data_IF_164138369612
#
_entry.id   IF_164138369612
#
_cell.length_a   1.000
_cell.length_b   1.000
_cell.length_c   1.000
_cell.angle_alpha   90.00
_cell.angle_beta   90.00
_cell.angle_gamma   90.00
#
_symmetry.space_group_name_H-M   'P 1'
#
loop_
_entity.id
_entity.type
_entity.pdbx_description
1 polymer ?
#
# COMPACT_ATOMS: atom_id res chain seq x y z
N UNK A 1 12.24 78.33 30.66
CA UNK A 1 10.63 78.38 31.09
C UNK A 1 10.45 76.84 30.82
N UNK A 2 9.83 76.03 31.95
CA UNK A 2 9.15 74.63 31.53
C UNK A 2 9.53 73.51 30.06
N UNK A 3 10.45 72.70 30.59
CA UNK A 3 10.21 71.15 31.23
C UNK A 3 9.66 70.05 31.28
N UNK A 4 10.11 68.87 30.36
CA UNK A 4 9.50 67.48 30.83
C UNK A 4 8.56 66.99 30.07
N UNK A 5 8.10 65.94 29.17
CA UNK A 5 8.58 64.53 29.70
C UNK A 5 8.14 63.92 28.28
N UNK A 6 9.85 63.01 27.29
CA UNK A 6 9.33 61.28 27.81
C UNK A 6 8.80 60.65 26.48
N UNK A 7 8.90 59.00 26.17
CA UNK A 7 10.06 58.31 25.40
C UNK A 7 8.85 57.62 24.90
N UNK A 8 9.49 56.53 23.75
CA UNK A 8 9.73 55.41 23.70
C UNK A 8 8.53 54.90 22.42
N UNK A 9 8.43 54.34 21.83
CA UNK A 9 9.07 53.18 21.18
C UNK A 9 9.36 52.80 20.25
N UNK A 10 11.12 52.59 19.40
CA UNK A 10 11.48 52.74 17.89
C UNK A 10 10.88 50.83 18.10
N UNK A 11 9.95 50.28 17.28
CA UNK A 11 9.18 49.12 16.76
C UNK A 11 10.28 48.30 16.44
N UNK A 12 11.01 48.32 16.66
CA UNK A 12 12.16 46.63 16.53
C UNK A 12 11.19 45.37 15.42
N UNK A 13 11.00 46.36 14.02
CA UNK A 13 10.39 45.43 13.34
C UNK A 13 11.53 44.31 12.88
N UNK A 14 11.63 43.10 13.75
CA UNK A 14 12.11 41.97 13.19
C UNK A 14 11.72 41.73 12.22
N UNK A 15 12.72 41.91 10.76
CA UNK A 15 12.20 40.84 10.10
C UNK A 15 12.46 39.29 9.48
N UNK A 16 11.43 39.22 9.61
CA UNK A 16 10.90 37.79 9.12
C UNK A 16 11.04 37.70 7.85
N UNK A 17 12.04 36.76 7.32
CA UNK A 17 12.52 36.30 5.78
C UNK A 17 11.49 34.86 5.72
N UNK A 18 10.61 34.93 4.76
CA UNK A 18 9.91 33.52 4.63
C UNK A 18 10.38 33.35 3.37
N UNK A 19 10.52 31.65 3.05
CA UNK A 19 11.01 31.19 2.32
C UNK A 19 10.32 30.10 2.32
N UNK A 20 9.41 29.59 0.91
CA UNK A 20 8.78 28.47 0.82
C UNK A 20 10.25 27.37 0.77
N UNK A 21 9.54 25.69 0.94
CA UNK A 21 10.60 25.27 1.06
C UNK A 21 10.95 24.47 -0.38
N UNK A 22 9.69 24.70 -1.29
CA UNK A 22 9.72 24.40 -2.90
C UNK A 22 11.13 25.36 -3.23
N UNK A 23 11.03 26.67 -2.79
CA UNK A 23 12.26 27.52 -3.27
C UNK A 23 13.85 26.74 -3.21
N UNK A 24 13.97 25.79 -1.95
CA UNK A 24 15.37 25.60 -2.12
C UNK A 24 15.54 23.76 -1.51
N UNK A 25 14.22 23.01 -1.82
CA UNK A 25 14.33 21.53 -1.67
C UNK A 25 13.36 21.01 -2.98
N UNK A 26 13.91 19.99 -3.71
CA UNK A 26 13.37 19.38 -4.38
C UNK A 26 13.21 17.50 -3.68
N UNK A 27 12.18 17.36 -3.33
CA UNK A 27 12.01 15.61 -2.86
C UNK A 27 11.40 14.74 -4.31
N UNK A 28 11.93 13.88 -4.77
CA UNK A 28 11.42 12.88 -5.59
C UNK A 28 11.33 11.45 -5.18
N UNK A 29 10.69 10.36 -4.59
CA UNK A 29 10.25 9.14 -4.62
C UNK A 29 10.77 8.72 -6.20
N UNK A 30 11.50 7.20 -5.77
CA UNK A 30 11.92 5.96 -6.22
C UNK A 30 10.73 5.19 -6.46
N UNK A 31 9.33 4.83 -6.64
CA UNK A 31 8.87 3.79 -6.61
C UNK A 31 9.21 2.34 -6.37
N UNK A 32 9.28 1.27 -6.06
CA UNK A 32 9.17 0.06 -6.54
C UNK A 32 8.63 -0.08 -7.78
N UNK A 33 9.02 -1.43 -8.68
CA UNK A 33 8.97 -1.41 -9.74
C UNK A 33 7.30 -1.95 -10.34
N UNK A 34 7.07 -2.40 -9.42
CA UNK A 34 5.45 -3.16 -9.24
C UNK A 34 4.70 -1.99 -9.19
N UNK A 35 4.83 -1.07 -8.57
CA UNK A 35 3.67 -0.03 -9.16
C UNK A 35 3.51 0.51 -10.58
N UNK A 36 4.72 -0.14 -11.33
CA UNK A 36 4.41 0.49 -12.72
C UNK A 36 4.30 -1.13 -13.75
N UNK A 37 4.39 -1.71 -13.22
CA UNK A 37 4.42 -3.07 -14.00
C UNK A 37 3.23 -3.63 -14.06
N UNK A 38 3.26 -4.87 -15.10
CA UNK A 38 2.11 -5.48 -15.93
C UNK A 38 0.73 -5.65 -14.72
N UNK A 39 1.55 -6.02 -13.61
CA UNK A 39 0.93 -6.66 -12.59
C UNK A 39 -0.54 -5.75 -11.22
N UNK A 40 -0.09 -4.19 -12.23
CA UNK A 40 -1.31 -3.36 -11.32
C UNK A 40 -2.08 -3.08 -12.49
N UNK A 41 -1.96 -3.45 -13.54
CA UNK A 41 -2.88 -3.62 -15.29
C UNK A 41 -4.01 -3.79 -15.18
N UNK A 42 -4.83 -3.34 -15.48
CA UNK A 42 -5.93 -4.09 -16.21
C UNK A 42 -6.05 -5.02 -16.91
N UNK A 43 -5.32 -5.22 -17.59
CA UNK A 43 -4.89 -6.44 -18.59
C UNK A 43 -5.17 -7.49 -17.47
N UNK A 44 -4.01 -7.37 -16.94
CA UNK A 44 -3.35 -8.65 -15.85
C UNK A 44 -4.91 -8.94 -14.96
N UNK A 45 -5.28 -8.05 -14.18
CA UNK A 45 -6.65 -8.15 -13.52
C UNK A 45 -7.88 -9.13 -14.23
N UNK A 46 -8.08 -8.65 -15.41
CA UNK A 46 -9.14 -8.77 -16.44
C UNK A 46 -8.91 -10.64 -16.84
N UNK A 47 -7.09 -10.92 -17.22
CA UNK A 47 -7.02 -11.79 -17.19
C UNK A 47 -6.99 -13.13 -16.24
N UNK A 48 -7.07 -12.91 -14.55
CA UNK A 48 -7.13 -13.20 -14.02
C UNK A 48 -8.25 -13.45 -13.31
N UNK A 49 -9.52 -12.97 -14.03
CA UNK A 49 -10.88 -12.74 -13.86
C UNK A 49 -11.74 -14.60 -14.05
N UNK A 50 -11.96 -15.15 -13.45
CA UNK A 50 -12.83 -16.46 -13.79
C UNK A 50 -13.83 -16.49 -13.09
N UNK A 51 -15.38 -16.10 -13.50
CA UNK A 51 -16.52 -16.07 -12.84
C UNK A 51 -17.28 -17.16 -12.86
N UNK A 52 -16.10 -18.56 -12.72
CA UNK A 52 -16.97 -19.93 -12.77
C UNK A 52 -16.50 -20.37 -11.19
N UNK A 53 -15.42 -19.56 -10.97
CA UNK A 53 -14.47 -20.02 -9.57
C UNK A 53 -14.68 -19.44 -8.70
N UNK A 54 -15.96 -18.26 -8.12
CA UNK A 54 -16.25 -17.82 -7.29
C UNK A 54 -16.37 -18.47 -5.88
N UNK A 55 -16.74 -19.52 -5.90
CA UNK A 55 -16.39 -20.31 -4.51
C UNK A 55 -15.83 -21.51 -3.70
N UNK A 56 -14.32 -21.70 -4.41
CA UNK A 56 -13.65 -22.47 -4.46
C UNK A 56 -12.30 -21.77 -3.56
N UNK A 57 -12.07 -22.89 -2.21
CA UNK A 57 -10.72 -22.11 -1.62
C UNK A 57 -9.81 -22.28 -2.81
N UNK A 58 -9.69 -21.55 -4.06
CA UNK A 58 -8.84 -21.81 -5.02
C UNK A 58 -8.80 -20.55 -5.21
N UNK A 59 -7.32 -20.68 -5.85
CA UNK A 59 -6.72 -19.08 -6.08
C UNK A 59 -7.40 -18.32 -7.38
N UNK A 60 -8.19 -19.19 -8.45
CA UNK A 60 -8.73 -18.69 -9.65
C UNK A 60 -9.92 -17.52 -8.71
N UNK A 61 -10.30 -17.85 -7.53
CA UNK A 61 -11.65 -17.11 -6.75
C UNK A 61 -11.07 -16.12 -6.55
N UNK A 62 -9.93 -15.59 -6.30
CA UNK A 62 -9.37 -14.73 -5.60
C UNK A 62 -8.56 -13.92 -6.04
N UNK A 63 -7.62 -14.41 -7.13
CA UNK A 63 -6.34 -13.75 -7.82
C UNK A 63 -6.24 -12.28 -8.38
N UNK A 64 -7.61 -11.98 -9.15
CA UNK A 64 -8.21 -10.67 -9.39
C UNK A 64 -8.27 -9.73 -8.41
N UNK A 65 -9.11 -10.47 -7.63
CA UNK A 65 -9.61 -9.20 -6.50
C UNK A 65 -7.92 -9.08 -5.56
N UNK A 66 -7.17 -9.92 -5.19
CA UNK A 66 -5.65 -9.78 -4.60
C UNK A 66 -4.62 -8.48 -5.61
N UNK A 67 -4.37 -9.05 -7.42
CA UNK A 67 -4.15 -7.91 -7.60
C UNK A 67 -4.74 -6.21 -8.02
N UNK A 68 -6.23 -6.43 -8.11
CA UNK A 68 -6.53 -5.26 -7.81
C UNK A 68 -6.26 -4.44 -6.26
N UNK A 69 -6.60 -4.72 -5.38
CA UNK A 69 -5.76 -4.54 -4.26
C UNK A 69 -4.81 -3.88 -4.32
N UNK A 70 -3.76 -4.62 -4.73
CA UNK A 70 -2.42 -4.28 -5.30
C UNK A 70 -2.06 -3.03 -5.73
N UNK A 71 -2.66 -3.10 -7.57
CA UNK A 71 -2.96 -1.97 -8.27
C UNK A 71 -3.70 -0.66 -7.59
N UNK A 72 -4.60 -0.88 -6.51
CA UNK A 72 -5.16 0.16 -5.60
C UNK A 72 -4.38 0.75 -4.88
N UNK A 73 -3.76 -0.03 -4.09
CA UNK A 73 -2.61 0.09 -3.06
C UNK A 73 -1.46 1.31 -3.59
N UNK A 74 -0.72 0.45 -5.13
CA UNK A 74 0.34 1.24 -5.16
C UNK A 74 -0.39 2.95 -5.96
N UNK A 75 -1.94 2.90 -6.35
CA UNK A 75 -2.51 4.38 -6.77
C UNK A 75 -2.55 5.20 -5.16
N UNK A 76 -2.82 4.78 -4.30
CA UNK A 76 -3.65 5.46 -3.06
C UNK A 76 -1.96 5.76 -2.24
N UNK A 77 -1.31 5.21 -2.70
CA UNK A 77 0.46 5.53 -2.18
C UNK A 77 0.66 6.73 -2.82
N UNK A 78 0.87 6.39 -4.27
CA UNK A 78 1.63 8.13 -5.28
C UNK A 78 0.06 8.95 -4.74
N UNK A 79 -1.16 8.71 -4.90
CA UNK A 79 -1.73 10.15 -4.36
C UNK A 79 -1.40 10.98 -2.64
N UNK A 80 -1.65 10.01 -2.44
CA UNK A 80 -1.36 10.16 -0.64
C UNK A 80 0.22 11.12 -0.54
N UNK A 81 1.51 10.47 -1.37
CA UNK A 81 2.35 11.21 -1.71
C UNK A 81 2.43 12.65 -2.66
N UNK A 82 2.10 12.51 -3.66
CA UNK A 82 1.72 13.93 -4.49
C UNK A 82 0.80 15.13 -3.58
N UNK A 83 -0.09 14.63 -2.74
CA UNK A 83 -0.80 15.50 -1.40
C UNK A 83 -0.25 15.99 -0.45
N UNK A 84 0.61 15.10 0.45
CA UNK A 84 1.90 15.67 1.02
C UNK A 84 2.97 16.17 0.72
N UNK A 85 3.28 16.04 -0.32
CA UNK A 85 4.36 17.23 -1.24
C UNK A 85 3.53 18.20 -1.61
N UNK A 86 2.91 18.30 -1.88
CA UNK A 86 2.14 19.97 -2.35
C UNK A 86 2.08 20.28 -0.94
N UNK A 87 1.28 20.07 0.66
CA UNK A 87 1.57 20.22 1.69
C UNK A 87 2.86 20.72 2.16
N UNK A 88 3.77 20.11 1.72
CA UNK A 88 5.31 20.01 2.23
C UNK A 88 5.55 21.54 1.99
N UNK A 89 5.57 21.46 0.51
CA UNK A 89 5.98 22.76 0.28
C UNK A 89 5.48 24.23 -0.09
N UNK A 90 4.01 23.45 0.37
CA UNK A 90 3.37 25.07 0.84
C UNK A 90 3.46 25.47 2.44
N UNK A 91 4.38 24.72 3.04
CA UNK A 91 5.43 25.19 4.53
C UNK A 91 6.44 26.16 4.17
N UNK A 92 6.22 27.35 5.11
CA UNK A 92 7.06 28.32 4.97
C UNK A 92 8.37 28.06 6.30
N UNK A 93 9.63 28.38 5.49
CA UNK A 93 10.92 28.19 6.26
C UNK A 93 10.74 29.67 7.06
N UNK A 94 10.79 29.41 8.62
CA UNK A 94 10.93 31.01 9.19
C UNK A 94 12.40 30.68 9.80
N UNK A 95 12.95 31.94 9.76
CA UNK A 95 14.60 32.04 11.03
C UNK A 95 14.49 33.73 11.32
N UNK A 96 14.56 34.01 12.36
CA UNK A 96 14.56 35.45 13.10
C UNK A 96 16.35 36.21 12.62
N UNK A 97 16.98 35.28 12.21
CA UNK A 97 18.11 35.46 11.81
C UNK A 97 19.08 35.17 10.95
N UNK A 98 20.12 35.44 10.32
CA UNK A 98 20.85 35.04 9.12
C UNK A 98 21.81 33.43 9.71
N UNK A 99 20.76 32.19 9.24
CA UNK A 99 21.76 31.21 10.36
C UNK A 99 22.78 30.73 9.14
N UNK A 100 23.48 30.26 9.60
CA UNK A 100 24.72 29.36 9.10
C UNK A 100 23.95 28.18 8.07
N UNK A 101 24.68 28.16 6.89
CA UNK A 101 24.39 27.06 5.99
C UNK A 101 24.36 25.53 6.38
N UNK A 102 25.26 25.70 7.35
CA UNK A 102 25.01 23.99 8.41
C UNK A 102 24.06 23.66 8.76
N UNK A 103 24.00 25.04 9.77
CA UNK A 103 22.29 24.68 10.50
C UNK A 103 20.91 24.84 9.61
N UNK A 104 21.23 25.67 8.75
CA UNK A 104 19.98 25.08 7.22
C UNK A 104 19.93 23.94 7.36
N UNK A 105 21.24 23.25 6.47
CA UNK A 105 21.31 21.78 6.29
C UNK A 105 20.39 21.14 7.73
N UNK A 106 20.91 21.07 8.97
CA UNK A 106 20.38 20.22 9.76
C UNK A 106 18.80 20.46 10.22
N UNK A 107 18.42 22.13 10.16
CA UNK A 107 17.42 21.87 10.11
C UNK A 107 16.01 21.71 9.03
N UNK A 108 16.46 21.39 7.76
CA UNK A 108 16.16 21.16 7.00
C UNK A 108 16.02 19.19 6.71
N UNK A 109 16.90 19.13 6.97
CA UNK A 109 16.70 17.71 6.92
C UNK A 109 16.26 16.67 8.26
N UNK A 110 15.74 17.57 9.22
CA UNK A 110 14.78 17.76 10.17
C UNK A 110 13.86 17.18 10.26
N UNK A 111 13.20 18.28 9.08
CA UNK A 111 12.04 18.65 8.32
C UNK A 111 11.66 17.70 7.31
N UNK A 112 12.64 17.23 6.71
CA UNK A 112 11.95 16.50 5.66
C UNK A 112 12.18 14.75 6.49
N UNK A 113 12.94 14.29 7.20
CA UNK A 113 13.03 13.14 8.14
C UNK A 113 11.61 13.43 9.14
N UNK A 114 10.96 14.26 9.11
CA UNK A 114 9.84 14.64 10.23
C UNK A 114 8.67 13.92 8.84
N UNK A 115 8.74 14.91 7.84
CA UNK A 115 7.55 15.09 6.35
C UNK A 115 7.68 13.32 6.00
N UNK A 116 8.49 12.92 6.11
CA UNK A 116 8.79 11.09 5.65
C UNK A 116 8.08 10.07 7.00
N UNK A 117 8.71 10.18 8.14
CA UNK A 117 7.80 9.88 9.37
C UNK A 117 6.21 9.89 9.26
N UNK A 118 6.00 11.18 9.02
CA UNK A 118 4.17 11.26 9.38
C UNK A 118 3.68 11.06 8.32
N UNK A 119 3.98 11.02 6.95
CA UNK A 119 3.42 10.70 5.71
C UNK A 119 3.20 9.01 6.20
N UNK A 120 4.55 8.05 6.31
CA UNK A 120 4.23 7.13 6.74
C UNK A 120 3.12 6.75 7.57
N UNK A 121 2.83 7.14 8.19
CA UNK A 121 1.84 7.04 9.94
C UNK A 121 0.56 7.77 9.24
N UNK A 122 0.59 8.76 8.23
CA UNK A 122 -0.64 8.98 7.47
C UNK A 122 -1.35 8.21 7.53
N UNK A 123 -0.42 7.53 6.12
CA UNK A 123 -1.00 6.61 5.60
C UNK A 123 -1.33 5.18 5.88
N UNK A 124 -0.76 4.20 7.17
CA UNK A 124 -0.81 3.51 7.24
C UNK A 124 -2.37 3.28 8.57
N UNK A 125 -2.37 4.23 9.10
CA UNK A 125 -3.42 4.54 10.49
C UNK A 125 -4.93 4.29 9.76
N UNK A 126 -5.27 5.06 8.58
CA UNK A 126 -6.68 4.40 8.13
C UNK A 126 -6.71 2.92 7.29
N UNK A 127 -5.68 2.80 6.88
CA UNK A 127 -5.73 1.33 6.35
C UNK A 127 -6.05 0.34 7.38
N UNK A 128 -5.34 0.64 8.64
CA UNK A 128 -5.40 -0.55 9.40
C UNK A 128 -6.63 -0.29 10.04
N UNK A 129 -7.49 0.82 10.34
CA UNK A 129 -8.69 1.03 10.76
C UNK A 129 -9.57 0.38 10.06
N UNK A 130 -9.67 0.14 8.57
CA UNK A 130 -10.62 -0.43 7.21
C UNK A 130 -10.24 -1.44 7.87
N UNK A 131 -9.35 -2.32 7.81
CA UNK A 131 -9.04 -4.11 8.43
C UNK A 131 -9.76 -4.15 9.42
N UNK A 132 -9.71 -3.25 10.78
CA UNK A 132 -9.87 -4.08 12.12
C UNK A 132 -12.04 -3.29 11.48
N UNK A 133 -12.37 -2.75 11.15
CA UNK A 133 -14.24 -2.40 10.73
C UNK A 133 -14.30 -3.25 9.97
N UNK A 134 -13.52 -4.17 8.95
CA UNK A 134 -13.88 -4.88 8.05
C UNK A 134 -13.98 -6.25 8.96
N UNK A 135 -13.36 -6.76 10.24
CA UNK A 135 -12.94 -7.98 11.13
C UNK A 135 -14.13 -7.85 11.83
N UNK A 136 -14.04 -6.71 12.55
CA UNK A 136 -15.15 -5.91 13.46
C UNK A 136 -16.66 -6.40 13.19
N UNK A 137 -16.70 -5.99 11.89
CA UNK A 137 -18.05 -5.58 11.43
C UNK A 137 -18.50 -7.19 10.86
N UNK A 138 -17.61 -8.25 10.88
CA UNK A 138 -17.66 -9.41 10.15
C UNK A 138 -18.20 -9.63 8.59
N UNK A 139 -17.78 -8.42 7.59
CA UNK A 139 -18.39 -8.67 6.57
C UNK A 139 -17.84 -9.20 5.58
N UNK A 140 -18.61 -9.94 5.08
CA UNK A 140 -18.76 -10.92 4.30
C UNK A 140 -17.78 -10.52 2.76
N UNK A 141 -16.75 -11.63 2.69
CA UNK A 141 -16.49 -11.10 0.95
C UNK A 141 -17.03 -12.14 0.01
N UNK A 142 -17.36 -11.16 -1.07
CA UNK A 142 -18.03 -11.79 -1.81
C UNK A 142 -17.50 -13.25 -2.72
N UNK A 143 -16.33 -13.46 -2.38
CA UNK A 143 -15.32 -14.97 -2.60
C UNK A 143 -15.94 -16.03 -1.66
N UNK A 144 -16.22 -15.46 -0.54
CA UNK A 144 -17.06 -16.26 0.65
C UNK A 144 -15.78 -16.75 1.23
N UNK A 145 -14.54 -16.02 1.68
CA UNK A 145 -13.22 -16.75 1.89
C UNK A 145 -13.17 -16.63 3.17
N UNK A 146 -14.01 -15.57 4.07
CA UNK A 146 -13.61 -15.46 5.29
C UNK A 146 -15.17 -16.17 5.84
N UNK A 147 -16.08 -16.22 5.02
CA UNK A 147 -17.58 -16.56 5.65
C UNK A 147 -18.06 -17.35 4.27
N UNK A 148 -18.61 -18.68 4.89
CA UNK A 148 -19.78 -18.97 3.59
C UNK A 148 -20.67 -18.86 4.10
N UNK A 149 -21.85 -18.86 3.39
CA UNK A 149 -23.51 -19.51 3.43
C UNK A 149 -23.79 -20.91 3.80
N UNK A 150 -24.18 -21.53 4.21
CA UNK A 150 -24.53 -22.99 4.02
C UNK A 150 -26.07 -23.24 4.03
N UNK A 151 -26.95 -23.31 2.98
CA UNK A 151 -27.82 -24.08 3.08
C UNK A 151 -28.54 -25.71 3.12
N UNK A 152 -29.40 -26.18 4.42
CA UNK A 152 -29.21 -27.59 5.05
C UNK A 152 -30.42 -27.95 3.93
N UNK A 153 -31.57 -26.66 3.77
CA UNK A 153 -32.42 -27.41 2.99
C UNK A 153 -33.18 -26.31 2.01
N UNK A 154 -33.87 -26.79 0.93
CA UNK A 154 -34.70 -25.82 0.02
C UNK A 154 -36.36 -25.51 0.70
N UNK A 155 -36.52 -25.81 1.23
CA UNK A 155 -37.49 -25.45 1.70
C UNK A 155 -38.44 -23.61 1.94
N UNK A 156 -39.13 -23.05 1.37
CA UNK A 156 -39.54 -21.89 1.97
C UNK A 156 -39.38 -21.17 3.35
N UNK A 157 -39.18 -21.92 4.09
CA UNK A 157 -38.41 -21.18 5.45
C UNK A 157 -37.14 -21.74 6.25
N UNK A 158 -36.29 -22.44 5.26
CA UNK A 158 -35.12 -22.56 5.88
C UNK A 158 -33.91 -21.45 6.19
N UNK A 159 -33.66 -21.82 7.31
CA UNK A 159 -32.77 -20.94 7.84
C UNK A 159 -31.43 -21.09 6.77
N UNK A 160 -30.86 -19.93 6.35
CA UNK A 160 -29.13 -19.94 5.57
C UNK A 160 -28.54 -19.66 7.15
N UNK A 161 -27.88 -20.73 6.97
CA UNK A 161 -26.64 -20.80 8.54
C UNK A 161 -25.60 -19.98 7.64
N UNK A 162 -25.19 -19.00 8.47
CA UNK A 162 -23.49 -18.65 8.14
C UNK A 162 -22.33 -19.43 9.38
N UNK A 163 -21.18 -19.24 8.54
CA UNK A 163 -19.81 -20.16 8.71
C UNK A 163 -19.01 -19.33 8.56
N UNK A 164 -17.93 -19.24 9.46
CA UNK A 164 -16.72 -18.94 9.05
C UNK A 164 -15.65 -19.78 8.24
N UNK A 165 -15.38 -19.61 7.60
CA UNK A 165 -13.77 -20.38 6.66
C UNK A 165 -12.53 -20.61 7.37
N UNK A 166 -11.82 -21.78 7.05
CA UNK A 166 -10.56 -22.11 7.85
C UNK A 166 -9.92 -22.01 7.02
N UNK A 167 -8.84 -21.86 7.20
CA UNK A 167 -7.26 -21.82 6.37
C UNK A 167 -6.15 -22.44 7.03
N UNK A 168 -5.30 -23.17 6.16
CA UNK A 168 -4.45 -24.13 7.09
C UNK A 168 -5.12 -25.05 8.26
N UNK A 169 -6.81 -25.31 7.71
CA UNK A 169 -7.86 -25.99 8.94
C UNK A 169 -7.24 -25.92 10.43
N UNK A 170 -6.63 -24.86 10.69
CA UNK A 170 -6.72 -24.60 12.10
C UNK A 170 -6.97 -23.05 12.43
N UNK A 171 -6.64 -22.22 11.33
CA UNK A 171 -7.22 -20.72 11.49
C UNK A 171 -8.46 -19.88 10.80
N UNK A 172 -9.14 -19.89 12.11
CA UNK A 172 -10.15 -19.56 11.83
C UNK A 172 -10.49 -17.57 11.45
N UNK A 173 -11.73 -17.68 10.42
CA UNK A 173 -11.60 -16.72 10.04
C UNK A 173 -12.65 -15.86 11.15
N UNK A 174 -13.38 -16.34 11.65
CA UNK A 174 -14.56 -15.52 12.60
C UNK A 174 -13.76 -14.99 14.14
N UNK A 175 -12.10 -15.35 14.32
CA UNK A 175 -11.18 -15.07 15.24
C UNK A 175 -10.26 -14.31 14.67
N UNK A 176 -9.96 -14.27 13.46
CA UNK A 176 -8.65 -13.50 12.76
C UNK A 176 -8.59 -13.69 11.67
N UNK A 177 -8.76 -11.86 11.12
CA UNK A 177 -8.63 -11.76 9.51
C UNK A 177 -7.39 -12.12 9.00
N UNK A 178 -6.40 -12.26 9.64
CA UNK A 178 -4.56 -12.91 9.31
C UNK A 178 -5.09 -14.07 8.88
N UNK A 179 -6.03 -15.26 9.18
CA UNK A 179 -5.94 -16.41 8.88
C UNK A 179 -5.27 -16.74 7.16
N UNK A 180 -4.20 -17.18 6.43
CA UNK A 180 -4.06 -17.66 5.36
C UNK A 180 -3.06 -18.91 5.41
N UNK A 181 -3.38 -18.84 4.01
CA UNK A 181 -2.63 -20.70 3.20
C UNK A 181 -1.58 -20.57 2.00
N UNK A 182 -0.79 -20.87 1.90
CA UNK A 182 -0.34 -20.89 0.61
C UNK A 182 -0.91 -21.35 0.01
N UNK A 183 -0.73 -20.65 -1.55
CA UNK A 183 -1.39 -20.72 -3.18
C UNK A 183 -0.90 -21.74 -3.98
N UNK A 184 -1.39 -23.51 -4.06
CA UNK A 184 -1.01 -23.81 -4.55
C UNK A 184 -1.93 -24.94 -5.98
N UNK A 185 -0.50 -24.75 -6.62
CA UNK A 185 -1.36 -24.81 -8.53
C UNK A 185 -0.37 -26.37 -8.84
N UNK A 186 -1.08 -27.25 -9.43
CA UNK A 186 -0.71 -27.88 -10.39
C UNK A 186 0.64 -29.13 -9.17
N UNK A 187 0.57 -29.20 -8.08
CA UNK A 187 0.83 -29.74 -7.13
C UNK A 187 2.11 -29.55 -6.51
N UNK A 188 1.92 -28.02 -6.69
CA UNK A 188 3.24 -26.97 -6.54
C UNK A 188 2.80 -25.73 -6.01
N UNK A 189 3.57 -25.15 -4.77
CA UNK A 189 3.62 -23.72 -4.06
C UNK A 189 4.12 -22.73 -4.90
N UNK A 190 2.73 -21.98 -5.04
CA UNK A 190 3.30 -20.88 -5.66
C UNK A 190 4.07 -19.39 -4.70
N UNK A 191 5.38 -20.01 -4.58
CA UNK A 191 6.21 -18.72 -3.38
C UNK A 191 5.93 -17.32 -3.39
N UNK A 192 5.65 -17.00 -2.31
CA UNK A 192 5.08 -15.65 -1.97
C UNK A 192 3.77 -15.62 -1.88
N UNK A 193 2.69 -16.50 -2.60
CA UNK A 193 1.60 -16.28 -3.14
C UNK A 193 0.42 -17.04 -1.51
N UNK A 194 -0.27 -16.39 -1.04
CA UNK A 194 -1.01 -16.53 -0.35
C UNK A 194 -2.87 -16.64 -0.64
N UNK A 195 -3.84 -17.15 -0.09
CA UNK A 195 -4.97 -17.23 0.07
C UNK A 195 -5.59 -16.86 1.20
N UNK A 196 -7.12 -16.77 1.89
CA UNK A 196 -6.80 -16.47 3.33
C UNK A 196 -8.61 -15.65 3.04
N UNK A 197 -8.35 -15.15 4.42
CA UNK A 197 -9.97 -14.94 4.82
C UNK A 197 -10.54 -13.46 4.04
N UNK A 198 -9.60 -12.54 3.47
CA UNK A 198 -9.82 -11.04 3.01
C UNK A 198 -8.58 -10.96 1.86
N UNK A 199 -9.15 -10.94 0.57
CA UNK A 199 -7.97 -10.52 -0.58
C UNK A 199 -6.93 -9.25 0.32
N UNK A 200 -7.04 -8.26 0.79
CA UNK A 200 -6.46 -7.17 1.52
C UNK A 200 -5.37 -7.81 2.32
N UNK A 201 -5.90 -8.70 3.01
CA UNK A 201 -5.01 -9.61 4.19
C UNK A 201 -4.19 -9.90 3.39
N UNK A 202 -4.31 -11.14 2.70
CA UNK A 202 -3.50 -12.25 2.27
C UNK A 202 -2.55 -11.60 1.23
N UNK A 203 -3.12 -10.28 0.45
CA UNK A 203 -1.91 -9.66 -0.66
C UNK A 203 -0.80 -9.41 0.21
N UNK A 204 -1.13 -8.52 1.27
CA UNK A 204 -0.77 -8.03 2.53
C UNK A 204 0.68 -8.80 3.12
N UNK A 205 0.24 -9.95 3.28
CA UNK A 205 1.33 -11.37 3.91
C UNK A 205 1.89 -11.95 2.78
N UNK A 206 1.34 -11.36 1.53
CA UNK A 206 2.40 -12.07 0.39
C UNK A 206 3.15 -11.36 0.01
N UNK A 207 4.40 -11.90 -0.90
CA UNK A 207 5.21 -11.65 -1.39
C UNK A 207 5.20 -11.43 -3.15
N UNK A 208 6.00 -10.92 -3.55
CA UNK A 208 6.40 -10.94 -5.16
C UNK A 208 6.67 -12.17 -5.77
N UNK A 209 7.75 -13.32 -4.83
CA UNK A 209 8.79 -13.89 -5.16
C UNK A 209 8.59 -14.57 -6.85
N UNK A 210 7.61 -15.18 -6.82
CA UNK A 210 6.73 -15.92 -8.01
C UNK A 210 6.77 -15.02 -9.75
N UNK A 211 6.35 -13.56 -9.07
CA UNK A 211 6.60 -12.54 -10.19
C UNK A 211 8.17 -12.32 -10.78
N UNK A 212 9.27 -12.00 -9.84
CA UNK A 212 10.74 -12.47 -10.67
C UNK A 212 11.03 -13.52 -11.44
N UNK A 213 9.99 -14.42 -11.27
CA UNK A 213 10.66 -15.58 -11.87
C UNK A 213 10.00 -16.16 -13.19
N UNK A 214 10.25 -16.18 -14.25
CA UNK A 214 9.50 -16.72 -15.67
C UNK A 214 9.01 -18.10 -15.70
N UNK A 215 9.41 -19.21 -14.92
CA UNK A 215 8.94 -20.26 -14.88
C UNK A 215 7.47 -20.34 -14.14
N UNK A 216 7.57 -19.72 -12.54
CA UNK A 216 6.84 -20.15 -12.35
C UNK A 216 5.82 -18.44 -11.95
N UNK A 217 5.48 -17.29 -13.33
CA UNK A 217 4.88 -16.53 -13.63
C UNK A 217 4.37 -17.93 -15.16
N UNK A 218 4.62 -18.71 -15.45
CA UNK A 218 4.50 -19.32 -16.56
C UNK A 218 3.54 -20.49 -16.66
N UNK A 219 3.79 -20.90 -15.41
CA UNK A 219 3.03 -21.66 -14.34
C UNK A 219 1.50 -21.08 -14.17
N UNK A 220 1.10 -19.94 -13.22
CA UNK A 220 0.31 -19.18 -12.78
C UNK A 220 -0.47 -18.90 -14.42
N UNK A 221 0.28 -18.44 -15.13
CA UNK A 221 -0.15 -18.16 -16.81
C UNK A 221 -1.17 -19.86 -17.07
N UNK A 222 -0.06 -20.69 -17.48
CA UNK A 222 -0.82 -22.01 -17.65
C UNK A 222 -2.15 -22.20 -16.83
N UNK A 223 -2.04 -22.23 -15.37
CA UNK A 223 -3.04 -22.63 -14.50
C UNK A 223 -4.52 -21.49 -14.76
N UNK A 224 -4.40 -19.94 -15.44
CA UNK A 224 -6.08 -19.71 -16.13
C UNK A 224 -6.36 -19.54 -17.12
N UNK A 225 -5.21 -20.50 -18.06
CA UNK A 225 -5.45 -20.54 -19.71
C UNK A 225 -4.82 -19.95 -20.11
N UNK A 226 -5.48 -19.79 -21.38
CA UNK A 226 -5.03 -19.32 -22.72
C UNK A 226 -4.67 -17.86 -22.56
N UNK A 227 -3.96 -17.28 -23.27
CA UNK A 227 -3.84 -15.70 -23.04
C UNK A 227 -4.58 -14.53 -24.34
N UNK A 228 -4.81 -14.17 -24.66
CA UNK A 228 -5.50 -13.23 -25.62
C UNK A 228 -4.64 -12.79 -26.24
N UNK A 229 -4.34 -12.89 -27.69
CA UNK A 229 -3.99 -12.47 -28.67
C UNK A 229 -3.44 -11.32 -28.72
N UNK A 230 -2.18 -11.15 -28.55
CA UNK A 230 -1.00 -9.83 -28.45
C UNK A 230 -0.89 -9.30 -26.38
N UNK A 231 -1.66 -10.06 -25.57
CA UNK A 231 -1.28 -10.10 -24.51
C UNK A 231 0.55 -10.34 -23.79
N UNK A 232 1.23 -10.05 -23.45
CA UNK A 232 2.72 -10.40 -23.14
C UNK A 232 2.16 -9.77 -21.19
N UNK A 233 2.68 -10.76 -20.16
CA UNK A 233 2.88 -10.27 -18.82
C UNK A 233 4.60 -10.47 -18.78
N UNK A 234 5.10 -9.36 -18.49
CA UNK A 234 6.40 -9.62 -18.01
C UNK A 234 6.82 -9.70 -16.63
N UNK A 235 7.88 -10.47 -16.14
CA UNK A 235 8.94 -10.73 -14.77
C UNK A 235 9.04 -9.40 -14.30
N UNK A 236 8.75 -8.87 -13.16
CA UNK A 236 10.06 -7.83 -12.25
C UNK A 236 11.29 -7.97 -12.27
N UNK A 237 12.39 -6.82 -12.19
CA UNK A 237 13.36 -6.85 -11.85
C UNK A 237 14.20 -6.62 -10.69
N UNK A 238 14.93 -7.72 -10.58
CA UNK A 238 15.18 -7.76 -9.16
C UNK A 238 16.38 -6.81 -8.96
N UNK A 239 15.58 -5.45 -7.87
CA UNK A 239 16.49 -4.61 -7.33
C UNK A 239 17.33 -4.93 -6.28
N UNK A 240 18.61 -4.50 -6.18
CA UNK A 240 19.65 -4.99 -5.05
C UNK A 240 18.92 -4.30 -3.80
N UNK A 241 18.14 -3.35 -3.98
CA UNK A 241 18.01 -2.64 -2.62
C UNK A 241 16.79 -3.49 -1.73
N UNK A 242 16.21 -4.10 -1.93
CA UNK A 242 14.79 -5.22 -1.36
C UNK A 242 14.98 -6.52 -1.98
N UNK A 243 14.85 -7.64 -0.92
CA UNK A 243 14.46 -9.06 -0.94
C UNK A 243 13.09 -9.60 -2.28
N UNK A 244 13.20 -10.12 -2.80
CA UNK A 244 12.38 -10.88 -3.83
C UNK A 244 11.41 -11.35 -3.11
N UNK A 245 11.45 -11.72 -1.68
CA UNK A 245 10.68 -12.30 -0.46
C UNK A 245 9.93 -10.76 0.11
N UNK A 246 10.18 -9.98 -0.22
CA UNK A 246 9.86 -8.59 0.51
C UNK A 246 7.98 -8.74 0.71
N UNK A 247 7.52 -8.52 1.79
CA UNK A 247 6.08 -8.84 1.76
C UNK A 247 5.18 -7.27 1.19
N UNK A 248 4.86 -7.42 1.17
CA UNK A 248 3.41 -6.72 0.52
C UNK A 248 3.50 -5.74 1.31
N UNK A 249 3.16 -5.80 2.60
CA UNK A 249 2.62 -5.03 4.00
C UNK A 249 3.90 -4.17 4.12
N UNK A 250 5.49 -4.78 3.72
CA UNK A 250 6.75 -4.49 3.89
C UNK A 250 6.97 -2.98 3.09
N UNK A 251 6.34 -3.51 1.30
CA UNK A 251 6.03 -2.46 0.63
C UNK A 251 4.85 -0.69 0.47
N UNK A 252 4.08 -1.46 1.22
CA UNK A 252 2.72 -0.76 1.87
C UNK A 252 2.98 0.29 3.20
N UNK A 253 4.27 -0.61 4.10
CA UNK A 253 4.61 0.43 5.07
C UNK A 253 5.41 1.55 4.85
N UNK A 254 6.07 1.54 3.81
CA UNK A 254 7.07 2.84 2.93
C UNK A 254 6.26 3.49 1.50
N UNK A 255 4.88 3.43 1.40
CA UNK A 255 4.32 3.92 0.52
C UNK A 255 5.04 3.32 -1.12
N UNK A 256 5.29 2.15 -0.82
CA UNK A 256 6.27 1.37 -2.54
C UNK A 256 7.62 2.09 -2.80
N UNK A 257 7.93 3.16 -1.55
CA UNK A 257 8.79 3.94 -2.15
C UNK A 257 10.00 2.97 -1.87
N UNK A 258 11.02 2.64 -2.76
CA UNK A 258 12.18 2.35 -2.79
C UNK A 258 13.04 3.40 -2.35
N UNK A 259 13.27 4.80 -2.24
CA UNK A 259 14.30 5.73 -2.22
C UNK A 259 13.75 7.33 -2.12
N UNK A 260 14.41 7.84 -1.48
CA UNK A 260 13.85 9.45 -1.67
C UNK A 260 14.97 10.27 -2.36
N UNK A 261 15.04 10.70 -3.69
CA UNK A 261 16.40 11.79 -3.56
C UNK A 261 15.67 13.06 -3.14
N UNK A 262 16.47 13.61 -2.08
CA UNK A 262 16.49 15.10 -2.03
C UNK A 262 17.36 15.84 -2.41
N UNK A 263 17.57 16.75 -3.00
CA UNK A 263 18.62 17.81 -3.38
C UNK A 263 18.37 18.96 -3.12
N UNK A 264 18.71 19.89 -2.62
CA UNK A 264 18.63 21.06 -1.52
C UNK A 264 19.93 22.20 -2.45
N UNK A 265 19.10 23.27 -2.42
CA UNK A 265 19.96 24.51 -3.11
C UNK A 265 20.30 25.87 -2.09
#
# INVERSE_FOLDING_TARGET
>A
MCLISQTNIDSLSTIYEYHALKDFLIIRPIYHEVCSSDFIQQSWIEYLYDEQSITDQNYRAVAAAQFQVLSYLCRIADGTIQESLAQFYSTKFITNDFIPFSLFQIQTDSIVDIFQKTLSQTFKRPFEMTQDLLQGNSLMSVFQTNWKFTVLKTSSWSPIYTNPMFHNQTCNCGTSSKCTQPVFINNTFVNGMYIGCYPVETMLQSSLECFYNQTCLQMILSYFGELPKNVTFRVLSASNQYGIDEKIQEMVDRLFVNQWIINQS
#
